data_IF_069565973974
#
_entry.id   IF_069565973974
#
_cell.length_a   1.000
_cell.length_b   1.000
_cell.length_c   1.000
_cell.angle_alpha   90.00
_cell.angle_beta   90.00
_cell.angle_gamma   90.00
#
_symmetry.space_group_name_H-M   'P 1'
#
loop_
_entity.id
_entity.type
_entity.pdbx_description
1 polymer ?
#
# COMPACT_ATOMS: atom_id res chain seq x y z
N UNK A 1 -25.34 -20.93 2.29
CA UNK A 1 -24.58 -19.80 3.21
C UNK A 1 -23.97 -18.85 2.13
N UNK A 2 -24.60 -17.22 2.19
CA UNK A 2 -24.54 -16.36 1.57
C UNK A 2 -23.42 -15.92 2.38
N UNK A 3 -22.10 -16.20 1.85
CA UNK A 3 -20.97 -15.52 2.52
C UNK A 3 -20.57 -14.23 1.58
N UNK A 4 -21.42 -13.13 2.17
CA UNK A 4 -20.95 -12.01 1.61
C UNK A 4 -19.60 -11.66 2.20
N UNK A 5 -18.74 -10.92 1.31
CA UNK A 5 -17.12 -10.96 1.84
C UNK A 5 -17.58 -9.81 2.59
N UNK A 6 -16.60 -9.81 3.18
CA UNK A 6 -16.10 -8.64 4.21
C UNK A 6 -16.14 -7.67 3.40
N UNK A 7 -16.44 -6.15 3.45
CA UNK A 7 -16.09 -4.95 2.86
C UNK A 7 -14.78 -4.90 2.87
N UNK A 8 -13.87 -4.65 1.99
CA UNK A 8 -12.43 -4.47 1.97
C UNK A 8 -11.93 -2.77 1.75
N UNK A 9 -11.34 -3.06 3.19
CA UNK A 9 -10.81 -1.07 3.30
C UNK A 9 -9.60 -1.24 3.16
N UNK A 10 -8.81 -1.35 2.04
CA UNK A 10 -7.18 -1.45 1.46
C UNK A 10 -6.77 -0.29 0.74
N UNK A 11 -5.55 -0.19 1.32
CA UNK A 11 -4.87 0.40 0.05
C UNK A 11 -3.65 -0.36 -0.89
N UNK A 12 -3.96 -0.38 -2.00
CA UNK A 12 -2.64 -1.12 -2.92
C UNK A 12 -1.92 0.11 -3.28
N UNK A 13 -0.35 -0.28 -3.10
CA UNK A 13 0.26 0.61 -4.18
C UNK A 13 1.18 0.01 -4.98
N UNK A 14 1.54 0.60 -5.96
CA UNK A 14 3.02 0.26 -7.04
C UNK A 14 4.00 0.62 -6.23
N UNK A 15 4.85 0.62 -6.41
CA UNK A 15 6.50 0.50 -5.95
C UNK A 15 7.29 1.56 -6.66
N UNK A 16 7.98 1.32 -7.68
CA UNK A 16 8.10 2.32 -8.66
C UNK A 16 7.26 3.80 -9.13
N UNK A 17 8.30 4.47 -8.73
CA UNK A 17 7.82 6.37 -8.92
C UNK A 17 6.58 6.37 -7.88
N UNK A 18 6.39 5.68 -6.94
CA UNK A 18 5.27 5.70 -5.72
C UNK A 18 6.05 5.60 -4.58
N UNK A 19 6.70 4.78 -3.77
CA UNK A 19 7.24 4.58 -2.40
C UNK A 19 9.17 4.63 -2.86
N UNK A 20 9.58 4.65 -3.94
CA UNK A 20 10.85 4.89 -4.43
C UNK A 20 10.79 4.97 -6.00
N UNK A 21 12.03 5.45 -6.25
CA UNK A 21 12.59 5.95 -7.60
C UNK A 21 14.00 5.51 -7.31
N UNK A 22 14.07 4.07 -8.17
CA UNK A 22 15.65 3.12 -8.45
C UNK A 22 16.29 2.91 -6.81
N UNK A 23 16.84 3.28 -6.19
CA UNK A 23 17.50 3.16 -5.08
C UNK A 23 16.77 3.76 -4.27
N UNK A 24 16.17 5.39 -4.03
CA UNK A 24 15.97 6.03 -3.86
C UNK A 24 14.83 6.42 -3.12
N UNK A 25 14.00 6.15 -1.75
CA UNK A 25 12.59 6.53 -0.64
C UNK A 25 12.38 7.94 -1.85
N UNK A 26 10.93 7.71 -1.70
CA UNK A 26 10.38 9.24 -1.98
C UNK A 26 10.19 9.74 -0.69
N UNK A 27 10.46 11.30 -0.46
CA UNK A 27 9.88 11.54 0.60
C UNK A 27 8.55 12.07 0.98
N UNK A 28 8.05 11.50 2.25
CA UNK A 28 6.63 11.16 2.83
C UNK A 28 6.32 9.83 2.51
N UNK A 29 7.19 8.84 1.98
CA UNK A 29 6.52 7.49 1.47
C UNK A 29 6.48 6.62 2.69
N UNK A 30 7.73 6.97 3.89
CA UNK A 30 7.60 5.93 5.38
C UNK A 30 6.37 7.02 5.88
N UNK A 31 6.41 7.85 6.29
CA UNK A 31 4.76 8.44 7.30
C UNK A 31 3.59 8.37 6.67
N UNK A 32 3.49 7.96 4.70
CA UNK A 32 1.93 7.80 4.11
C UNK A 32 1.94 6.10 4.73
N UNK A 33 2.81 5.28 4.53
CA UNK A 33 3.19 3.69 4.85
C UNK A 33 2.57 3.68 6.27
N UNK A 34 2.96 4.19 7.23
CA UNK A 34 3.06 4.03 8.36
C UNK A 34 1.64 4.73 8.96
N UNK A 35 0.95 5.97 8.64
CA UNK A 35 -0.35 6.57 8.26
C UNK A 35 -1.40 5.27 8.16
N UNK A 36 -1.41 4.40 7.04
CA UNK A 36 -2.12 3.53 6.21
C UNK A 36 -2.03 2.38 7.31
N UNK A 37 -0.77 1.95 8.12
CA UNK A 37 -0.81 0.80 8.89
C UNK A 37 -1.98 1.56 10.30
N UNK A 38 -1.25 2.72 10.73
CA UNK A 38 -1.96 3.54 11.69
C UNK A 38 -3.63 3.20 11.58
N UNK A 39 -4.38 3.34 10.30
CA UNK A 39 -5.05 3.67 10.00
C UNK A 39 -5.84 2.57 10.62
N UNK A 40 -5.23 1.46 10.04
CA UNK A 40 -5.72 -0.38 10.25
C UNK A 40 -6.44 -0.73 8.81
N UNK A 41 -5.84 0.28 7.90
CA UNK A 41 -5.89 -0.41 6.70
C UNK A 41 -5.29 -1.49 6.53
N UNK A 42 -5.69 -2.23 5.55
CA UNK A 42 -4.71 -3.80 4.68
C UNK A 42 -3.60 -3.04 3.88
N UNK A 43 -2.75 -2.85 3.89
CA UNK A 43 -1.85 -2.56 3.17
C UNK A 43 -1.47 -3.56 1.74
N UNK A 44 -1.62 -3.49 0.42
CA UNK A 44 -0.95 -3.99 -0.35
C UNK A 44 0.48 -3.19 -1.18
N UNK A 45 1.66 -3.95 -1.69
CA UNK A 45 1.94 -3.77 -2.88
C UNK A 45 1.83 -4.47 -3.82
N UNK A 46 1.23 -3.63 -5.29
CA UNK A 46 0.88 -4.23 -6.45
C UNK A 46 2.39 -3.71 -7.11
N UNK A 47 2.87 -4.62 -7.98
CA UNK A 47 4.11 -3.80 -9.15
C UNK A 47 4.30 -4.96 -10.08
N UNK A 48 4.38 -4.44 -11.19
CA UNK A 48 4.51 -4.93 -12.44
C UNK A 48 6.35 -5.75 -12.44
N UNK A 49 7.21 -4.93 -11.55
CA UNK A 49 8.29 -5.49 -11.23
C UNK A 49 8.62 -6.60 -10.53
N UNK A 50 9.25 -7.57 -11.12
CA UNK A 50 9.42 -9.59 -10.45
C UNK A 50 10.85 -9.31 -9.55
#
# INVERSE_FOLDING_TARGET
>A
MSGAGRPLDLVALDLDGVVWRGLELLPGAREALAEVVARGLDLRYVTNNS
#
